data_IF_020739075396
#
_entry.id   IF_020739075396
#
_cell.length_a   1.000
_cell.length_b   1.000
_cell.length_c   1.000
_cell.angle_alpha   90.00
_cell.angle_beta   90.00
_cell.angle_gamma   90.00
#
_symmetry.space_group_name_H-M   'P 1'
#
loop_
_entity.id
_entity.type
_entity.pdbx_description
1 polymer ?
#
# COMPACT_ATOMS: atom_id res chain seq x y z
N UNK A 1 -20.60 -2.62 -5.18
CA UNK A 1 -20.29 -4.14 -5.01
C UNK A 1 -19.70 -4.86 -5.39
N UNK A 2 -18.40 -5.28 -4.45
CA UNK A 2 -17.75 -6.67 -4.81
C UNK A 2 -18.22 -7.56 -5.10
N UNK A 3 -17.84 -8.08 -6.62
CA UNK A 3 -18.48 -9.14 -7.32
C UNK A 3 -18.16 -10.60 -6.27
N UNK A 4 -19.61 -11.61 -5.68
CA UNK A 4 -19.43 -12.49 -4.36
C UNK A 4 -18.22 -13.39 -5.56
N UNK A 5 -18.04 -13.31 -6.55
CA UNK A 5 -17.48 -14.76 -7.43
C UNK A 5 -15.94 -14.33 -7.38
N UNK A 6 -15.58 -13.76 -7.17
CA UNK A 6 -13.68 -13.13 -6.49
C UNK A 6 -13.75 -14.62 -5.58
N UNK A 7 -14.19 -14.51 -4.99
CA UNK A 7 -13.65 -15.70 -3.55
C UNK A 7 -13.84 -17.44 -4.20
N UNK A 8 -14.47 -17.65 -5.44
CA UNK A 8 -14.46 -18.93 -6.27
C UNK A 8 -13.03 -19.38 -7.08
N UNK A 9 -11.92 -18.36 -6.81
CA UNK A 9 -10.82 -18.24 -7.43
C UNK A 9 -9.38 -18.74 -6.40
N UNK A 10 -9.00 -19.92 -6.85
CA UNK A 10 -7.65 -20.57 -6.50
C UNK A 10 -7.09 -19.36 -5.84
N UNK A 11 -6.11 -19.69 -5.04
CA UNK A 11 -5.37 -18.76 -4.10
C UNK A 11 -4.01 -18.60 -5.64
N UNK A 12 -3.60 -17.44 -6.00
CA UNK A 12 -2.82 -17.45 -7.21
C UNK A 12 -1.57 -17.90 -6.91
N UNK A 13 -0.60 -18.23 -5.52
CA UNK A 13 0.69 -18.66 -5.36
C UNK A 13 0.59 -20.33 -5.46
N UNK A 14 -0.54 -20.65 -4.58
CA UNK A 14 -0.29 -22.50 -4.19
C UNK A 14 -1.53 -23.11 -5.03
N UNK A 15 -2.33 -22.13 -5.79
CA UNK A 15 -3.45 -22.95 -6.87
C UNK A 15 -4.15 -23.79 -6.09
N UNK A 16 -3.88 -24.28 -4.50
CA UNK A 16 -4.51 -25.67 -4.27
C UNK A 16 -5.85 -25.35 -2.99
N UNK A 17 -5.72 -23.96 -2.92
CA UNK A 17 -6.70 -23.60 -1.72
C UNK A 17 -7.41 -22.36 -2.31
N UNK A 18 -8.74 -22.43 -1.51
CA UNK A 18 -10.15 -21.19 -1.63
C UNK A 18 -8.62 -19.75 -0.88
N UNK A 19 -9.26 -19.26 -1.98
CA UNK A 19 -8.56 -17.38 -1.96
C UNK A 19 -9.47 -16.73 -0.68
N UNK A 20 -8.66 -16.04 0.45
CA UNK A 20 -9.44 -15.88 1.56
C UNK A 20 -9.06 -14.49 2.35
N UNK A 21 -8.62 -13.94 1.28
CA UNK A 21 -7.74 -12.78 1.51
C UNK A 21 -7.23 -11.86 -0.16
N UNK A 22 -7.08 -10.44 0.00
CA UNK A 22 -6.33 -10.02 -1.32
C UNK A 22 -4.99 -9.38 -0.51
N UNK A 23 -4.44 -9.53 -1.82
CA UNK A 23 -2.66 -8.11 -1.43
C UNK A 23 -3.03 -7.40 -1.35
N UNK A 24 -2.70 -6.27 -0.18
CA UNK A 24 -2.72 -5.01 0.06
C UNK A 24 -2.09 -3.80 -0.38
N UNK A 25 -0.79 -4.54 -1.10
CA UNK A 25 0.06 -4.18 -1.45
C UNK A 25 -0.14 -2.90 -2.60
N UNK A 26 0.67 -1.36 -2.16
CA UNK A 26 -0.08 -0.31 -3.29
C UNK A 26 0.95 -0.86 -4.15
N UNK A 27 0.69 -1.12 -5.55
CA UNK A 27 1.17 -0.70 -6.42
C UNK A 27 0.91 0.60 -7.36
N UNK A 28 0.35 1.43 -7.31
CA UNK A 28 0.32 2.63 -8.15
C UNK A 28 -0.06 3.49 -6.77
N UNK A 29 0.34 4.92 -6.76
CA UNK A 29 -0.26 5.94 -6.20
C UNK A 29 -0.48 7.25 -7.55
N UNK A 30 -2.09 7.51 -7.79
CA UNK A 30 -2.28 8.30 -8.64
C UNK A 30 -2.46 9.70 -8.01
N UNK A 31 -1.80 10.59 -8.91
CA UNK A 31 -2.15 11.60 -7.67
C UNK A 31 -2.83 12.34 -8.43
N UNK A 32 -3.40 13.14 -8.05
CA UNK A 32 -4.27 14.26 -8.88
C UNK A 32 -4.07 14.92 -9.45
N UNK A 33 -4.17 15.29 -11.05
CA UNK A 33 -3.05 15.47 -11.46
C UNK A 33 -3.88 16.61 -12.00
N UNK A 34 -5.00 17.45 -12.20
CA UNK A 34 -6.19 18.64 -12.59
C UNK A 34 -7.42 18.21 -12.35
N UNK A 35 -8.28 18.72 -11.56
CA UNK A 35 -9.49 18.81 -11.97
C UNK A 35 -9.96 20.53 -12.58
N UNK A 36 -10.89 20.33 -13.66
CA UNK A 36 -11.50 21.70 -14.75
C UNK A 36 -12.40 22.41 -13.13
N UNK A 37 -12.98 21.67 -12.63
CA UNK A 37 -13.97 22.21 -11.36
C UNK A 37 -13.84 22.05 -9.90
N UNK A 38 -13.93 23.25 -9.17
CA UNK A 38 -14.03 22.80 -7.83
C UNK A 38 -14.67 21.40 -6.95
N UNK A 39 -16.08 21.42 -7.53
CA UNK A 39 -16.83 21.01 -7.11
C UNK A 39 -16.00 19.27 -7.02
N UNK A 40 -15.26 19.11 -8.56
CA UNK A 40 -15.28 17.58 -8.40
C UNK A 40 -13.41 17.30 -7.95
N UNK A 41 -12.80 18.49 -7.13
CA UNK A 41 -11.61 18.37 -6.55
C UNK A 41 -12.07 18.48 -4.68
N UNK A 42 -13.40 18.51 -4.06
CA UNK A 42 -14.12 18.28 -3.30
C UNK A 42 -14.95 16.74 -3.15
N UNK A 43 -14.64 16.68 -4.44
CA UNK A 43 -15.92 15.38 -4.39
C UNK A 43 -14.90 13.90 -4.17
N UNK A 44 -13.59 14.53 -4.60
CA UNK A 44 -12.73 13.31 -4.85
C UNK A 44 -12.52 12.70 -3.48
N UNK A 45 -12.18 11.40 -3.52
CA UNK A 45 -11.69 11.09 -2.61
C UNK A 45 -10.55 11.01 -2.58
N UNK A 46 -10.06 11.25 -1.13
CA UNK A 46 -8.58 11.52 -1.22
C UNK A 46 -7.36 10.72 -1.57
N UNK A 47 -6.75 10.70 -2.39
CA UNK A 47 -5.86 9.58 -2.98
C UNK A 47 -6.19 8.29 -3.54
N UNK A 48 -6.98 8.12 -4.62
CA UNK A 48 -6.93 6.80 -5.40
C UNK A 48 -5.32 6.38 -5.02
N UNK A 49 -5.25 5.05 -4.09
CA UNK A 49 -4.15 4.29 -4.93
C UNK A 49 -4.50 2.52 -5.01
N UNK A 50 -3.81 2.33 -6.13
CA UNK A 50 -3.89 0.88 -6.74
C UNK A 50 -3.48 -0.15 -5.96
N UNK A 51 -4.43 -1.32 -5.22
CA UNK A 51 -3.87 -2.40 -4.65
C UNK A 51 -3.85 -3.31 -5.23
N UNK A 52 -2.90 -4.32 -5.13
CA UNK A 52 -2.12 -5.42 -5.84
C UNK A 52 -3.31 -6.57 -6.53
N UNK A 53 -4.09 -7.01 -5.02
CA UNK A 53 -5.72 -7.43 -4.84
C UNK A 53 -5.45 -8.72 -5.40
N UNK A 54 -4.21 -9.55 -5.13
CA UNK A 54 -4.01 -10.82 -5.76
C UNK A 54 -4.30 -11.79 -4.79
N UNK A 55 -5.89 -12.46 -5.36
CA UNK A 55 -6.62 -13.41 -4.31
C UNK A 55 -5.58 -14.44 -3.62
N UNK A 56 -4.92 -14.40 -2.38
CA UNK A 56 -4.50 -15.36 -1.52
C UNK A 56 -5.15 -16.12 -0.05
N UNK A 57 -4.71 -17.22 -0.01
CA UNK A 57 -5.14 -17.98 1.31
C UNK A 57 -4.52 -17.97 2.30
N UNK A 58 -4.77 -18.06 3.75
CA UNK A 58 -4.71 -17.79 4.85
C UNK A 58 -2.76 -18.01 5.08
N UNK A 59 -2.32 -19.30 4.30
CA UNK A 59 -0.65 -20.00 4.38
C UNK A 59 -0.40 -18.93 3.41
N UNK A 60 -0.68 -18.64 2.16
CA UNK A 60 0.19 -17.62 1.20
C UNK A 60 0.75 -16.50 1.47
N UNK A 61 -0.75 -15.99 2.59
CA UNK A 61 -0.63 -14.31 2.96
C UNK A 61 0.36 -14.14 3.88
N UNK A 62 1.02 -12.88 3.88
CA UNK A 62 1.80 -12.54 4.67
C UNK A 62 1.83 -11.20 5.67
N UNK A 63 1.73 -10.92 6.75
CA UNK A 63 1.06 -10.01 7.48
C UNK A 63 2.46 -9.28 7.24
N UNK A 64 2.21 -7.82 6.69
CA UNK A 64 3.40 -6.98 7.01
C UNK A 64 2.77 -5.70 8.26
N UNK A 65 2.01 -5.74 8.82
CA UNK A 65 0.98 -4.79 9.74
C UNK A 65 -0.01 -5.59 10.09
N UNK A 66 -0.84 -5.06 11.50
CA UNK A 66 -2.25 -5.58 11.65
C UNK A 66 -3.16 -4.95 10.63
N UNK A 67 -3.96 -5.68 9.90
CA UNK A 67 -4.87 -5.75 9.03
C UNK A 67 -4.40 -5.32 7.47
N UNK A 68 -2.73 -6.03 7.16
CA UNK A 68 -2.31 -5.76 5.98
C UNK A 68 -1.89 -7.31 5.42
N UNK A 69 -2.21 -7.83 4.74
CA UNK A 69 -2.18 -8.91 3.91
C UNK A 69 -1.43 -8.89 2.59
N UNK A 70 0.09 -9.07 2.40
CA UNK A 70 0.63 -8.92 1.48
C UNK A 70 1.25 -10.68 0.32
N UNK A 71 0.97 -10.50 -0.14
CA UNK A 71 1.70 -11.86 -1.51
C UNK A 71 3.35 -12.02 -1.20
N UNK A 72 4.15 -12.90 -1.10
CA UNK A 72 4.82 -13.28 -0.77
C UNK A 72 5.71 -12.44 -1.82
N UNK A 73 6.01 -11.96 -2.94
CA UNK A 73 6.44 -10.98 -3.89
C UNK A 73 6.32 -9.60 -3.08
N UNK A 74 5.17 -8.98 -2.79
CA UNK A 74 4.97 -8.13 -2.34
C UNK A 74 5.72 -8.05 -0.56
N UNK A 75 5.54 -9.11 -0.12
CA UNK A 75 6.23 -8.57 1.34
C UNK A 75 7.89 -8.74 1.24
N UNK A 76 8.42 -9.28 0.18
CA UNK A 76 9.80 -9.48 -0.22
C UNK A 76 10.23 -7.54 -0.32
N UNK A 77 9.69 -7.51 -0.67
CA UNK A 77 9.87 -5.65 -1.14
C UNK A 77 9.80 -5.23 0.02
N UNK A 78 8.70 -5.06 0.30
CA UNK A 78 8.18 -4.16 1.76
C UNK A 78 9.76 -4.38 2.22
N UNK A 79 9.78 -5.68 3.14
CA UNK A 79 10.90 -5.96 3.83
C UNK A 79 12.24 -4.62 3.15
N UNK A 80 12.46 -4.61 1.95
CA UNK A 80 13.49 -3.78 1.30
C UNK A 80 13.58 -2.48 1.72
N UNK A 81 12.07 -1.96 1.86
CA UNK A 81 11.34 -0.02 2.30
C UNK A 81 12.93 -0.13 3.37
N UNK A 82 12.93 -0.52 4.45
CA UNK A 82 13.56 -0.40 5.91
C UNK A 82 14.96 0.47 4.75
N UNK A 83 15.47 1.16 5.75
CA UNK A 83 16.80 2.28 5.08
C UNK A 83 17.68 1.58 5.82
N UNK A 84 18.88 1.76 5.47
CA UNK A 84 20.11 1.08 6.22
C UNK A 84 20.02 2.37 7.90
N UNK A 85 20.55 1.66 8.72
CA UNK A 85 20.95 2.68 10.26
C UNK A 85 22.03 3.55 9.76
N UNK A 86 22.51 4.34 8.85
CA UNK A 86 23.42 5.37 8.61
C UNK A 86 22.28 6.36 7.62
N UNK A 87 21.43 5.88 6.80
CA UNK A 87 20.39 6.63 5.66
C UNK A 87 19.79 6.83 7.36
N UNK A 88 18.84 6.14 7.91
CA UNK A 88 17.77 6.41 8.59
C UNK A 88 18.66 7.82 9.68
N UNK A 89 19.73 7.75 10.20
CA UNK A 89 20.33 9.35 10.95
C UNK A 89 20.52 10.11 9.58
N UNK A 90 20.91 10.21 8.53
CA UNK A 90 20.74 11.19 7.54
C UNK A 90 19.18 11.26 7.82
N UNK A 91 17.98 10.98 7.41
CA UNK A 91 16.90 11.15 7.24
C UNK A 91 16.00 11.74 8.43
N UNK A 92 16.53 11.29 9.52
CA UNK A 92 16.16 12.37 10.83
C UNK A 92 16.69 13.62 10.82
N UNK A 93 18.02 13.69 10.39
CA UNK A 93 18.82 15.21 10.63
C UNK A 93 17.80 16.19 9.54
N UNK A 94 18.11 15.29 8.49
CA UNK A 94 17.04 15.96 7.32
C UNK A 94 15.39 17.01 7.58
N UNK A 95 14.76 15.59 8.53
CA UNK A 95 13.39 15.92 8.70
C UNK A 95 13.73 17.13 9.73
N UNK A 96 14.49 16.47 10.62
CA UNK A 96 14.44 17.70 11.92
C UNK A 96 14.75 19.64 11.17
N UNK A 97 15.79 19.27 10.41
CA UNK A 97 15.70 20.99 9.85
C UNK A 97 14.59 21.36 9.32
N UNK A 98 14.22 20.43 8.01
CA UNK A 98 12.61 20.78 7.51
C UNK A 98 11.41 21.28 8.86
N UNK A 99 11.39 20.73 9.72
CA UNK A 99 10.30 21.16 10.80
C UNK A 99 10.66 22.10 11.41
N UNK A 100 12.16 22.30 11.84
CA UNK A 100 12.80 23.22 12.78
C UNK A 100 13.23 24.85 11.68
N UNK A 101 12.39 24.68 10.66
CA UNK A 101 12.02 26.13 9.46
C UNK A 101 10.78 26.12 9.17
N UNK A 102 9.97 25.96 9.91
CA UNK A 102 9.09 26.50 10.17
C UNK A 102 7.53 26.95 11.52
N UNK A 103 8.42 26.96 12.31
CA UNK A 103 8.36 27.61 13.76
C UNK A 103 8.65 28.85 13.94
N UNK A 104 9.45 29.59 12.66
CA UNK A 104 9.88 30.94 12.84
C UNK A 104 8.72 31.88 11.93
N UNK A 105 7.64 31.94 11.55
CA UNK A 105 6.50 32.86 11.00
C UNK A 105 5.68 33.22 12.21
#
# INVERSE_FOLDING_TARGET
MNDPAVFENPCTICRKREATQLCDYIIEYHPVIFFRDYKRFIEQKAYQHETCDLPLCKECARKAQPGYDFCPHHYALYKQIELPGKLKRAQRVSKAKLIGVYEDD
#
